data_IF_401575095371
#
_entry.id   IF_401575095371
#
_cell.length_a   1.000
_cell.length_b   1.000
_cell.length_c   1.000
_cell.angle_alpha   90.00
_cell.angle_beta   90.00
_cell.angle_gamma   90.00
#
_symmetry.space_group_name_H-M   'P 1'
#
loop_
_entity.id
_entity.type
_entity.pdbx_description
1 polymer ?
#
# COMPACT_ATOMS: atom_id res chain seq x y z
N UNK A 1 -16.19 15.34 14.78
CA UNK A 1 -15.36 14.96 13.26
C UNK A 1 -14.91 16.26 13.24
N UNK A 2 -13.57 15.99 13.00
CA UNK A 2 -12.10 17.06 13.19
C UNK A 2 -11.78 17.09 11.51
N UNK A 3 -11.94 18.61 10.77
CA UNK A 3 -10.40 18.72 9.72
C UNK A 3 -8.78 17.90 9.91
N UNK A 4 -8.66 16.75 9.01
CA UNK A 4 -7.34 16.51 8.80
C UNK A 4 -6.44 17.66 8.02
N UNK A 5 -5.62 18.35 9.03
CA UNK A 5 -5.06 18.68 8.60
C UNK A 5 -3.19 18.33 7.88
N UNK A 6 -2.49 19.41 7.16
CA UNK A 6 -1.25 18.70 6.40
C UNK A 6 -0.64 19.92 6.66
N UNK A 7 0.99 19.47 6.80
CA UNK A 7 2.05 20.48 7.10
C UNK A 7 2.19 21.01 5.64
N UNK A 8 3.05 21.98 5.34
CA UNK A 8 3.32 23.14 4.25
C UNK A 8 4.29 22.33 3.56
N UNK A 9 3.95 22.59 2.10
CA UNK A 9 5.43 22.44 1.19
C UNK A 9 6.72 22.23 1.66
N UNK A 10 7.00 23.69 2.24
CA UNK A 10 8.28 24.17 3.09
C UNK A 10 8.44 23.55 4.17
N UNK A 11 7.68 23.26 4.67
CA UNK A 11 8.25 22.75 6.06
C UNK A 11 8.61 20.86 5.94
N UNK A 12 7.75 20.11 5.11
CA UNK A 12 8.27 19.37 4.67
C UNK A 12 9.80 19.21 4.05
N UNK A 13 10.19 20.00 3.24
CA UNK A 13 11.34 19.87 2.73
C UNK A 13 12.22 20.23 4.07
N UNK A 14 11.82 21.48 4.86
CA UNK A 14 12.89 21.31 6.11
C UNK A 14 13.46 19.82 6.47
N UNK A 15 11.93 19.25 7.10
CA UNK A 15 11.81 18.26 7.26
C UNK A 15 12.98 17.13 6.63
N UNK A 16 12.81 16.88 5.62
CA UNK A 16 13.73 15.92 4.83
C UNK A 16 15.25 16.61 4.84
N UNK A 17 15.35 17.65 4.83
CA UNK A 17 16.69 18.41 4.77
C UNK A 17 17.54 17.92 6.12
N UNK A 18 16.79 17.95 7.04
CA UNK A 18 17.28 17.52 8.37
C UNK A 18 17.49 16.30 8.40
N UNK A 19 16.61 15.21 8.06
CA UNK A 19 17.07 13.64 8.01
C UNK A 19 18.39 13.48 7.25
N UNK A 20 18.93 14.38 6.26
CA UNK A 20 19.66 14.21 5.52
C UNK A 20 21.39 14.91 6.60
N UNK A 21 21.00 16.04 7.09
CA UNK A 21 22.45 16.90 7.73
C UNK A 21 22.48 16.46 8.96
N UNK A 22 21.29 16.34 9.83
CA UNK A 22 21.22 16.04 11.51
C UNK A 22 21.30 15.04 11.79
N UNK A 23 22.78 14.25 12.15
CA UNK A 23 22.52 13.46 12.77
C UNK A 23 21.64 12.52 14.41
N UNK A 24 21.40 13.73 15.15
CA UNK A 24 20.04 13.65 16.22
C UNK A 24 19.30 13.19 15.38
N UNK A 25 18.87 13.53 13.82
CA UNK A 25 17.28 13.37 13.81
C UNK A 25 16.91 11.64 13.67
N UNK A 26 18.14 11.21 13.24
CA UNK A 26 17.83 9.50 13.83
C UNK A 26 17.58 9.30 14.85
N UNK A 27 18.03 10.22 16.02
CA UNK A 27 17.67 9.15 17.18
C UNK A 27 16.14 10.14 17.31
N UNK A 28 15.35 10.95 17.06
CA UNK A 28 13.87 10.73 17.27
C UNK A 28 13.25 9.73 16.68
N UNK A 29 13.70 9.21 15.22
CA UNK A 29 12.70 7.93 14.77
C UNK A 29 13.72 7.12 15.11
N UNK A 30 14.63 6.63 16.24
CA UNK A 30 15.10 5.35 17.12
C UNK A 30 14.00 5.40 18.49
N UNK A 31 14.07 6.50 19.32
CA UNK A 31 14.04 6.60 20.60
C UNK A 31 13.00 7.51 20.58
N UNK A 32 12.14 8.68 19.77
CA UNK A 32 11.73 9.84 19.94
C UNK A 32 10.12 9.36 20.46
N UNK A 33 9.05 9.46 21.28
CA UNK A 33 7.82 9.71 21.65
C UNK A 33 7.02 10.52 20.40
N UNK A 34 7.41 11.12 19.64
CA UNK A 34 7.30 12.20 19.04
C UNK A 34 7.90 12.98 17.99
N UNK A 35 7.58 13.23 16.94
CA UNK A 35 8.20 14.18 16.03
C UNK A 35 8.29 15.81 16.59
N UNK A 36 9.29 16.29 17.18
CA UNK A 36 8.82 17.74 17.69
C UNK A 36 9.27 18.74 15.98
N UNK A 37 7.95 19.21 15.77
CA UNK A 37 7.40 20.10 15.20
C UNK A 37 8.08 21.59 15.56
N UNK A 38 8.02 22.43 14.98
CA UNK A 38 8.38 23.73 15.74
C UNK A 38 6.99 24.15 15.98
N UNK A 39 7.07 24.94 16.80
CA UNK A 39 5.84 25.68 17.67
C UNK A 39 5.18 26.45 16.88
N UNK A 40 5.90 27.14 16.12
CA UNK A 40 5.14 27.99 14.60
C UNK A 40 4.79 27.73 13.22
N UNK A 41 4.92 26.12 13.56
CA UNK A 41 4.45 25.38 12.52
C UNK A 41 3.15 25.62 12.40
N UNK A 42 2.72 26.10 11.21
CA UNK A 42 1.14 26.65 10.80
C UNK A 42 0.90 24.80 9.70
N UNK A 43 0.09 24.30 10.53
CA UNK A 43 -1.01 23.68 9.57
C UNK A 43 -2.09 24.00 8.22
N UNK A 44 -2.08 23.50 7.57
CA UNK A 44 -3.06 23.77 6.63
C UNK A 44 -4.39 22.77 6.82
N UNK A 45 -5.41 23.47 7.06
CA UNK A 45 -6.54 22.86 6.59
C UNK A 45 -6.94 22.29 5.37
N UNK A 46 -7.33 20.53 5.59
CA UNK A 46 -8.11 20.33 3.80
C UNK A 46 -9.30 20.06 4.12
N UNK A 47 -10.18 19.31 2.88
CA UNK A 47 -11.35 19.10 2.91
C UNK A 47 -11.96 17.87 3.57
N UNK A 48 -10.94 16.90 3.96
CA UNK A 48 -10.81 15.29 4.61
C UNK A 48 -11.55 15.82 6.42
N UNK A 49 -12.33 15.19 6.60
CA UNK A 49 -13.06 14.84 7.20
C UNK A 49 -13.23 13.55 8.55
N UNK A 50 -12.13 13.55 8.89
CA UNK A 50 -12.13 12.17 10.00
C UNK A 50 -12.66 12.21 11.69
N UNK A 51 -12.56 10.99 11.86
CA UNK A 51 -12.92 10.65 13.25
C UNK A 51 -11.83 11.58 14.75
N UNK A 52 -12.58 12.13 15.48
CA UNK A 52 -11.62 13.06 16.63
C UNK A 52 -10.21 11.86 16.75
N UNK A 53 -10.78 10.29 17.26
CA UNK A 53 -9.82 9.54 18.26
C UNK A 53 -9.56 8.63 16.48
N UNK A 54 -8.26 8.79 16.31
CA UNK A 54 -7.44 7.72 14.89
C UNK A 54 -7.65 6.27 15.59
N UNK A 55 -7.67 5.11 14.70
CA UNK A 55 -7.58 3.73 15.22
C UNK A 55 -6.43 3.45 15.51
N UNK A 56 -6.06 2.37 16.50
CA UNK A 56 -4.81 1.84 16.79
C UNK A 56 -4.89 0.52 15.64
N UNK A 57 -3.44 1.09 15.78
CA UNK A 57 -2.84 0.09 14.22
C UNK A 57 -1.76 -1.20 15.06
N UNK A 58 -1.89 -2.38 14.72
CA UNK A 58 -1.33 -3.65 15.49
C UNK A 58 0.18 -4.17 14.25
N UNK A 59 1.29 -4.21 15.09
CA UNK A 59 2.63 -4.73 14.78
C UNK A 59 2.96 -6.00 15.19
N UNK A 60 2.13 -6.94 16.24
CA UNK A 60 2.68 -7.81 16.70
C UNK A 60 2.12 -9.54 16.44
N UNK A 61 1.67 -9.86 15.37
CA UNK A 61 1.05 -11.02 14.79
C UNK A 61 1.65 -11.54 13.71
N UNK A 62 0.76 -12.42 13.12
CA UNK A 62 0.92 -12.67 11.91
C UNK A 62 0.61 -11.46 10.60
N UNK A 63 1.90 -11.50 10.14
CA UNK A 63 2.66 -10.04 9.41
C UNK A 63 1.44 -9.63 8.18
N UNK A 64 0.63 -10.49 7.66
CA UNK A 64 -0.02 -10.77 6.51
C UNK A 64 -1.74 -10.38 7.74
N UNK A 65 -1.87 -10.76 8.53
CA UNK A 65 -3.62 -10.47 8.44
C UNK A 65 -3.51 -9.09 9.52
N UNK A 66 -2.89 -8.91 10.28
CA UNK A 66 -2.48 -7.25 10.65
C UNK A 66 -2.21 -6.56 9.92
N UNK A 67 -1.48 -6.62 8.60
CA UNK A 67 -1.29 -5.34 8.04
C UNK A 67 -2.51 -4.92 7.13
N UNK A 68 -3.56 -6.37 6.96
CA UNK A 68 -4.74 -6.18 6.02
C UNK A 68 -5.85 -5.43 7.04
N UNK A 69 -6.60 -5.53 8.05
CA UNK A 69 -6.70 -5.27 9.22
C UNK A 69 -6.20 -4.06 9.54
N UNK A 70 -4.79 -3.20 9.42
CA UNK A 70 -4.66 -2.06 9.30
C UNK A 70 -5.16 -1.03 8.47
N UNK A 71 -4.75 -1.74 6.98
CA UNK A 71 -5.42 -1.51 5.96
C UNK A 71 -6.72 -1.04 5.52
N UNK A 72 -7.44 -1.77 6.71
CA UNK A 72 -9.12 -1.71 6.75
C UNK A 72 -9.37 -0.31 7.58
N UNK A 73 -8.79 -0.49 8.87
CA UNK A 73 -8.84 0.80 9.80
C UNK A 73 -8.48 2.09 9.30
N UNK A 74 -7.10 2.38 8.50
CA UNK A 74 -6.77 3.27 7.88
C UNK A 74 -7.55 4.25 6.78
N UNK A 75 -8.13 2.79 5.23
CA UNK A 75 -9.17 3.44 4.68
C UNK A 75 -10.98 3.96 5.34
N UNK A 76 -10.90 2.97 6.56
CA UNK A 76 -12.75 3.79 7.39
C UNK A 76 -12.33 5.23 7.85
N UNK A 77 -11.03 4.76 8.83
CA UNK A 77 -10.60 6.44 9.49
C UNK A 77 -10.61 7.91 7.96
N UNK A 78 -10.29 7.51 7.18
CA UNK A 78 -9.43 8.32 6.19
C UNK A 78 -11.50 8.48 5.27
N UNK A 79 -12.12 7.55 5.44
CA UNK A 79 -13.51 8.13 5.08
C UNK A 79 -13.50 8.36 3.56
N UNK A 80 -13.94 9.26 3.33
CA UNK A 80 -14.12 9.67 1.91
C UNK A 80 -13.60 10.63 1.16
N UNK A 81 -11.93 9.75 1.13
CA UNK A 81 -10.71 10.94 0.59
C UNK A 81 -10.81 10.12 -0.58
N UNK A 82 -10.35 11.03 -1.51
CA UNK A 82 -10.57 11.25 -3.13
C UNK A 82 -8.68 10.10 -3.30
N UNK A 83 -9.05 9.78 -4.45
CA UNK A 83 -8.03 10.10 -5.06
C UNK A 83 -6.78 11.15 -5.55
N UNK A 84 -7.10 12.33 -5.68
CA UNK A 84 -7.05 13.27 -5.71
C UNK A 84 -5.89 13.70 -4.56
N UNK A 85 -7.02 14.01 -3.17
CA UNK A 85 -6.48 14.22 -2.26
C UNK A 85 -5.08 13.55 -1.49
N UNK A 86 -5.28 11.94 -2.18
CA UNK A 86 -4.41 10.96 -2.10
C UNK A 86 -2.98 11.13 -2.62
N UNK A 87 -3.43 11.64 -3.52
CA UNK A 87 -2.07 12.24 -4.44
C UNK A 87 -1.29 13.14 -3.81
N UNK A 88 -1.63 13.67 -2.59
CA UNK A 88 -0.90 14.93 -2.08
C UNK A 88 0.04 14.15 -1.23
N UNK A 89 1.52 14.67 -1.06
CA UNK A 89 2.34 13.89 -0.85
C UNK A 89 2.76 14.58 0.74
N UNK A 90 2.03 15.62 0.90
CA UNK A 90 1.53 16.50 2.76
C UNK A 90 0.96 15.58 3.40
N UNK A 91 -0.31 14.70 2.77
CA UNK A 91 -1.12 13.88 3.47
C UNK A 91 -0.50 12.64 4.03
N UNK A 92 0.20 12.20 3.77
CA UNK A 92 1.07 11.21 4.01
C UNK A 92 2.20 10.94 4.89
N UNK A 93 2.94 12.25 4.54
CA UNK A 93 3.82 12.58 5.64
C UNK A 93 3.73 13.37 7.11
N UNK A 94 2.26 13.88 6.77
CA UNK A 94 1.72 14.49 7.96
C UNK A 94 1.38 13.38 9.25
N UNK A 95 0.75 12.29 8.33
CA UNK A 95 -0.07 11.30 9.25
C UNK A 95 0.90 10.35 9.32
N UNK A 96 2.60 10.32 9.00
CA UNK A 96 3.43 8.82 9.84
C UNK A 96 3.77 9.69 10.78
N UNK A 97 4.33 11.80 10.46
CA UNK A 97 4.87 12.62 11.59
C UNK A 97 4.26 12.77 12.67
N UNK A 98 2.93 12.27 12.70
CA UNK A 98 1.29 13.09 13.57
C UNK A 98 0.58 11.59 14.01
N UNK A 99 -0.08 11.11 13.84
CA UNK A 99 -1.12 10.55 13.84
C UNK A 99 -0.67 8.85 14.34
N UNK A 100 0.26 8.68 13.34
CA UNK A 100 0.38 7.07 13.19
C UNK A 100 2.07 6.89 13.18
N UNK A 101 2.38 7.80 14.35
CA UNK A 101 3.72 8.01 14.92
C UNK A 101 4.76 6.43 15.37
N UNK A 102 3.53 6.36 15.95
CA UNK A 102 4.05 4.81 16.74
C UNK A 102 4.31 3.61 16.40
N UNK A 103 3.19 3.49 15.50
CA UNK A 103 2.82 2.64 14.61
C UNK A 103 4.40 2.35 13.29
N UNK A 104 4.19 3.57 13.14
CA UNK A 104 5.58 3.75 12.05
C UNK A 104 6.78 3.26 12.97
N UNK A 105 7.01 3.90 13.74
CA UNK A 105 7.86 3.44 14.33
C UNK A 105 8.28 1.90 14.66
N UNK A 106 7.22 1.09 15.30
CA UNK A 106 7.17 0.22 15.63
C UNK A 106 7.61 -0.86 14.55
N UNK A 107 6.75 -0.45 13.60
CA UNK A 107 6.92 -1.26 12.52
C UNK A 107 7.95 -1.16 10.88
N UNK A 108 8.75 0.16 11.14
CA UNK A 108 10.19 0.56 10.55
C UNK A 108 10.69 0.92 12.02
N UNK A 109 11.50 -0.12 12.57
CA UNK A 109 12.13 0.73 13.21
C UNK A 109 14.04 1.34 12.52
N UNK A 110 14.09 2.37 13.11
CA UNK A 110 15.27 3.26 12.22
C UNK A 110 16.55 2.85 12.91
N UNK A 111 16.91 2.02 14.01
CA UNK A 111 18.37 1.25 14.52
C UNK A 111 19.09 0.95 13.72
N UNK A 112 20.26 1.72 13.59
CA UNK A 112 21.14 1.39 12.55
C UNK A 112 21.20 1.41 11.35
N UNK A 113 19.66 2.32 10.43
CA UNK A 113 19.64 2.51 9.74
C UNK A 113 20.07 3.96 9.28
N UNK A 114 19.77 4.06 7.55
CA UNK A 114 20.37 5.59 7.08
C UNK A 114 19.26 6.68 6.80
N UNK A 115 19.42 7.65 5.76
CA UNK A 115 18.82 8.38 5.81
C UNK A 115 17.64 8.03 4.83
N UNK A 116 18.36 7.35 4.26
CA UNK A 116 17.32 7.04 2.89
C UNK A 116 16.11 6.01 3.29
N UNK A 117 16.67 4.73 3.99
CA UNK A 117 15.24 4.58 4.72
C UNK A 117 14.02 5.13 5.60
N UNK A 118 14.72 6.12 6.51
CA UNK A 118 13.87 6.93 7.01
C UNK A 118 12.97 7.92 5.78
N UNK A 119 13.38 7.95 4.85
CA UNK A 119 13.00 8.84 3.72
C UNK A 119 11.87 8.31 2.82
N UNK A 120 12.44 7.04 2.90
CA UNK A 120 11.30 5.76 1.84
C UNK A 120 10.66 5.59 3.06
N UNK A 121 10.46 5.61 3.96
CA UNK A 121 8.88 4.83 5.24
C UNK A 121 8.27 6.00 5.49
N UNK A 122 8.73 7.07 5.58
CA UNK A 122 8.16 8.73 6.14
C UNK A 122 7.75 9.67 5.64
N UNK A 123 8.72 9.68 4.49
CA UNK A 123 7.69 10.70 3.59
C UNK A 123 7.39 10.13 2.30
N UNK A 124 7.04 10.68 1.71
CA UNK A 124 6.06 10.27 0.07
C UNK A 124 7.37 10.78 -0.50
N UNK A 125 7.62 10.08 -1.86
CA UNK A 125 8.92 10.64 -2.46
C UNK A 125 7.75 11.25 -4.14
N UNK A 126 7.84 13.11 -4.09
CA UNK A 126 7.52 13.67 -4.55
C UNK A 126 7.98 13.43 -6.27
N UNK A 127 7.39 13.48 -6.79
CA UNK A 127 7.40 12.78 -8.58
C UNK A 127 7.71 11.56 -8.69
N UNK A 128 7.85 10.41 -7.71
CA UNK A 128 8.24 9.09 -7.62
C UNK A 128 6.75 8.05 -7.74
N UNK A 129 5.94 8.65 -8.76
CA UNK A 129 4.68 8.00 -9.48
C UNK A 129 4.33 7.21 -8.39
N UNK A 130 3.45 5.73 -8.78
CA UNK A 130 3.12 4.57 -8.09
C UNK A 130 3.70 4.08 -7.19
N UNK A 131 4.87 4.30 -7.52
CA UNK A 131 5.82 3.67 -6.89
C UNK A 131 6.28 3.92 -5.46
N UNK A 132 6.01 5.50 -5.15
CA UNK A 132 6.32 6.30 -4.03
C UNK A 132 5.14 6.06 -3.49
N UNK A 133 3.92 6.14 -3.50
CA UNK A 133 2.58 6.33 -2.39
C UNK A 133 2.35 4.63 -2.13
N UNK A 134 3.18 3.58 -2.26
CA UNK A 134 3.44 2.43 -2.21
C UNK A 134 4.34 1.89 -0.67
N UNK A 135 5.44 2.86 -0.44
CA UNK A 135 6.47 3.07 0.06
C UNK A 135 6.26 3.68 1.63
N UNK A 136 5.70 4.64 1.60
CA UNK A 136 5.35 5.32 2.73
C UNK A 136 4.55 4.17 3.76
N UNK A 137 4.49 4.58 4.98
CA UNK A 137 3.75 3.06 5.95
C UNK A 137 2.40 3.27 6.29
N UNK A 138 1.94 4.48 6.00
CA UNK A 138 0.38 4.74 6.14
C UNK A 138 -0.19 4.57 4.61
N UNK A 139 0.18 5.41 3.89
CA UNK A 139 0.01 5.65 2.28
C UNK A 139 -0.22 4.35 1.85
N UNK A 140 0.82 2.98 1.69
CA UNK A 140 0.83 1.98 1.47
C UNK A 140 -0.80 1.63 1.67
N UNK A 141 -1.05 1.39 3.27
CA UNK A 141 -2.35 0.38 3.73
C UNK A 141 -3.33 0.68 2.97
N UNK A 142 -3.61 2.12 2.99
CA UNK A 142 -4.46 2.89 2.24
C UNK A 142 -5.13 2.56 0.82
N UNK A 143 -3.95 2.85 -0.04
CA UNK A 143 -4.04 2.51 -1.35
C UNK A 143 -4.04 0.84 -1.46
N UNK A 144 -3.57 0.00 -0.54
CA UNK A 144 -4.01 -0.95 -0.86
C UNK A 144 -5.51 -1.80 -0.52
N UNK A 145 -5.70 -1.18 0.38
CA UNK A 145 -7.53 -1.46 0.46
C UNK A 145 -8.02 -0.09 -0.21
N UNK A 146 -8.00 0.69 -0.99
CA UNK A 146 -8.76 1.82 -1.80
C UNK A 146 -8.67 1.08 -2.63
N UNK A 147 -8.05 0.57 -3.34
CA UNK A 147 -7.49 -0.21 -4.61
C UNK A 147 -8.53 -1.62 -5.10
N UNK A 148 -8.64 -2.32 -3.98
CA UNK A 148 -8.89 -3.74 -3.75
C UNK A 148 -10.52 -3.87 -2.98
N UNK A 149 -10.75 -2.91 -2.69
CA UNK A 149 -12.26 -2.56 -1.77
C UNK A 149 -13.27 -2.75 -2.92
N UNK A 150 -14.11 -4.10 -2.49
CA UNK A 150 -15.54 -4.40 -3.37
C UNK A 150 -15.49 -3.95 -4.90
N UNK A 151 -14.30 -4.96 -5.61
CA UNK A 151 -14.25 -4.75 -6.95
C UNK A 151 -15.11 -4.77 -7.78
N UNK A 152 -16.10 -5.36 -7.47
CA UNK A 152 -17.66 -5.55 -7.87
C UNK A 152 -18.84 -4.38 -7.92
N UNK A 153 -18.54 -3.80 -7.16
CA UNK A 153 -19.13 -2.60 -7.03
C UNK A 153 -18.96 -1.35 -8.21
N UNK A 154 -17.87 -1.34 -8.32
CA UNK A 154 -16.87 -0.48 -9.07
C UNK A 154 -17.27 -0.71 -10.69
N UNK A 155 -17.00 -2.16 -11.04
CA UNK A 155 -17.45 -2.62 -12.49
C UNK A 155 -18.23 -4.44 -11.83
N UNK A 156 -19.43 -3.99 -12.83
CA UNK A 156 -20.54 -5.10 -12.74
C UNK A 156 -20.24 -6.32 -13.19
N UNK A 157 -19.45 -6.65 -14.04
CA UNK A 157 -18.59 -7.61 -15.19
C UNK A 157 -17.83 -8.24 -13.95
N UNK A 158 -17.52 -8.12 -12.55
CA UNK A 158 -16.82 -8.58 -11.52
C UNK A 158 -17.69 -9.12 -10.66
N UNK A 159 -18.97 -9.30 -10.47
CA UNK A 159 -19.84 -9.46 -9.76
C UNK A 159 -19.66 -11.07 -9.11
N UNK A 160 -19.37 -11.73 -9.88
CA UNK A 160 -19.06 -13.44 -9.43
C UNK A 160 -18.05 -12.87 -9.18
N UNK A 161 -17.22 -12.40 -8.36
CA UNK A 161 -15.87 -11.96 -7.32
C UNK A 161 -16.69 -11.48 -5.89
N UNK A 162 -18.29 -11.16 -6.06
CA UNK A 162 -18.83 -10.60 -4.84
C UNK A 162 -18.58 -11.47 -3.27
N UNK A 163 -18.87 -11.01 -2.55
CA UNK A 163 -18.42 -11.23 -1.06
C UNK A 163 -18.74 -10.58 0.23
N UNK A 164 -18.82 -11.17 1.13
CA UNK A 164 -19.46 -10.06 2.31
C UNK A 164 -18.33 -9.67 2.78
N UNK A 165 -16.78 -10.05 2.59
CA UNK A 165 -15.73 -9.08 2.96
C UNK A 165 -15.54 -8.44 1.78
N UNK A 166 -15.67 -7.27 1.67
CA UNK A 166 -15.84 -6.04 0.93
C UNK A 166 -14.22 -6.12 0.60
N UNK A 167 -13.46 -5.72 1.65
CA UNK A 167 -12.05 -6.19 1.52
C UNK A 167 -10.95 -7.75 1.44
N UNK A 168 -11.75 -8.69 1.31
CA UNK A 168 -11.32 -10.18 0.74
C UNK A 168 -9.79 -9.43 -0.53
N UNK A 169 -9.93 -8.88 -1.21
CA UNK A 169 -8.81 -8.63 -2.01
C UNK A 169 -7.50 -7.79 -1.42
N UNK A 170 -7.93 -6.72 -0.40
CA UNK A 170 -6.86 -6.21 0.72
C UNK A 170 -5.98 -7.28 1.18
N UNK A 171 -7.12 -8.41 1.72
CA UNK A 171 -6.31 -9.65 2.42
C UNK A 171 -5.78 -10.46 1.26
N UNK A 172 -5.78 -10.73 0.18
CA UNK A 172 -4.47 -11.26 -0.30
C UNK A 172 -3.87 -10.79 -0.85
N UNK A 173 -3.77 -9.04 -0.97
CA UNK A 173 -2.66 -8.32 -1.76
C UNK A 173 -1.87 -8.18 -0.40
N UNK A 174 -1.74 -7.88 0.97
CA UNK A 174 -1.23 -7.83 2.36
C UNK A 174 -0.70 -9.10 2.78
N UNK A 175 -1.49 -10.30 2.70
CA UNK A 175 -0.89 -11.44 2.86
C UNK A 175 0.32 -11.76 2.81
N UNK A 176 1.06 -10.52 1.73
CA UNK A 176 2.61 -10.89 2.01
C UNK A 176 2.96 -9.78 1.25
N UNK A 177 4.30 -9.47 2.02
CA UNK A 177 5.08 -8.06 1.35
C UNK A 177 5.13 -7.97 -0.37
N UNK A 178 5.53 -9.52 -1.17
CA UNK A 178 6.10 -9.42 -2.03
C UNK A 178 5.15 -9.31 -3.01
N UNK A 179 3.62 -9.80 -2.42
CA UNK A 179 2.66 -9.76 -3.52
C UNK A 179 2.19 -8.47 -3.71
N UNK A 180 1.78 -7.56 -2.44
CA UNK A 180 1.79 -6.11 -2.85
C UNK A 180 2.78 -5.61 -4.05
N UNK A 181 4.39 -5.70 -3.97
CA UNK A 181 5.44 -5.16 -4.19
C UNK A 181 4.77 -5.81 -6.40
N UNK A 182 4.74 -7.35 -6.24
CA UNK A 182 4.58 -7.35 -7.03
C UNK A 182 3.30 -6.71 -8.56
N UNK A 183 2.50 -6.91 -7.72
CA UNK A 183 1.17 -6.65 -8.13
C UNK A 183 0.86 -5.15 -8.24
N UNK A 184 1.28 -4.31 -7.05
CA UNK A 184 0.90 -2.58 -7.25
C UNK A 184 1.85 -1.94 -7.41
N UNK A 185 3.11 -2.17 -7.62
CA UNK A 185 4.47 -1.26 -7.72
C UNK A 185 4.64 -1.59 -9.51
N UNK A 186 3.60 -2.70 -10.09
CA UNK A 186 3.57 -2.14 -11.37
C UNK A 186 2.71 -1.80 -12.28
N UNK A 187 2.58 -1.38 -13.41
CA UNK A 187 1.92 -0.73 -14.67
C UNK A 187 0.15 -1.31 -14.08
N UNK A 188 0.41 -2.49 -14.62
CA UNK A 188 -1.01 -3.26 -14.74
C UNK A 188 -2.25 -3.40 -13.25
N UNK A 189 -1.33 -3.14 -12.50
CA UNK A 189 -1.58 -3.05 -11.23
C UNK A 189 -2.25 -2.53 -10.55
N UNK A 190 -2.49 -0.72 -11.62
CA UNK A 190 -3.23 0.11 -11.53
C UNK A 190 -4.40 -0.19 -12.44
N UNK A 191 -4.68 -1.02 -13.48
CA UNK A 191 -5.72 -1.86 -14.15
C UNK A 191 -6.80 -2.51 -13.21
N UNK A 192 -8.20 -2.11 -13.10
CA UNK A 192 -9.00 -2.81 -11.61
C UNK A 192 -8.95 -4.34 -12.31
N UNK A 193 -9.29 -4.45 -13.46
CA UNK A 193 -9.51 -6.12 -13.67
C UNK A 193 -8.38 -7.28 -13.79
N UNK A 194 -7.37 -6.54 -14.49
CA UNK A 194 -6.46 -7.33 -14.33
C UNK A 194 -5.72 -7.49 -12.74
N UNK A 195 -5.85 -6.34 -11.82
CA UNK A 195 -5.64 -6.58 -10.60
C UNK A 195 -6.60 -7.43 -9.69
N UNK A 196 -8.09 -7.37 -9.96
CA UNK A 196 -8.57 -8.32 -9.49
C UNK A 196 -8.62 -9.58 -9.78
N UNK A 197 -8.36 -9.88 -11.15
CA UNK A 197 -8.54 -11.43 -11.53
C UNK A 197 -7.04 -11.98 -11.12
N UNK A 198 -5.61 -11.22 -11.10
CA UNK A 198 -4.55 -11.31 -10.81
C UNK A 198 -4.73 -11.98 -8.92
N UNK A 199 -5.17 -11.71 -8.06
CA UNK A 199 -5.31 -11.59 -6.89
C UNK A 199 -6.52 -12.66 -6.67
N UNK A 200 -7.60 -13.09 -7.35
CA UNK A 200 -8.38 -14.31 -7.66
C UNK A 200 -7.36 -15.20 -7.55
N UNK A 201 -6.67 -15.20 -8.52
CA UNK A 201 -5.62 -16.73 -9.23
C UNK A 201 -5.21 -16.82 -8.13
N UNK A 202 -4.46 -15.44 -7.55
CA UNK A 202 -3.16 -15.68 -6.74
C UNK A 202 -3.39 -16.82 -5.36
N UNK A 203 -5.15 -16.37 -4.69
CA UNK A 203 -5.56 -16.86 -3.49
C UNK A 203 -5.93 -18.22 -4.03
N UNK A 204 -6.27 -18.86 -5.45
CA UNK A 204 -6.30 -20.18 -5.44
C UNK A 204 -5.26 -21.06 -5.65
N UNK A 205 -4.03 -20.42 -6.18
CA UNK A 205 -2.77 -21.18 -5.75
C UNK A 205 -1.56 -21.29 -4.93
N UNK A 206 -1.77 -20.27 -3.94
CA UNK A 206 -1.00 -19.66 -3.07
C UNK A 206 -1.17 -21.14 -1.83
N UNK A 207 -1.72 -21.05 -1.37
CA UNK A 207 -1.78 -22.62 -0.62
C UNK A 207 -1.50 -23.98 -1.66
N UNK A 208 -0.91 -23.96 -2.55
CA UNK A 208 -0.32 -25.28 -3.20
C UNK A 208 1.28 -25.45 -3.40
N UNK A 209 1.39 -24.18 -2.79
CA UNK A 209 2.78 -24.07 -3.34
C UNK A 209 3.63 -23.54 -1.84
N UNK A 210 5.11 -24.12 -1.37
CA UNK A 210 5.91 -24.04 -0.36
C UNK A 210 6.53 -22.24 -0.24
N UNK A 211 6.86 -22.21 -1.49
CA UNK A 211 7.50 -20.72 -1.70
C UNK A 211 6.34 -19.89 -2.32
N UNK A 212 5.59 -19.23 -1.80
CA UNK A 212 4.78 -18.13 -2.33
C UNK A 212 5.36 -17.14 -2.65
N UNK A 213 6.19 -15.98 -2.12
CA UNK A 213 6.99 -14.90 -2.80
C UNK A 213 7.41 -15.85 -4.56
N UNK A 214 7.89 -16.29 -4.09
CA UNK A 214 8.29 -17.23 -5.84
C UNK A 214 7.35 -17.26 -6.73
N UNK A 215 6.06 -17.84 -5.97
CA UNK A 215 4.77 -17.92 -7.05
C UNK A 215 4.26 -16.51 -7.80
N UNK A 216 4.52 -15.39 -7.11
CA UNK A 216 3.89 -13.45 -7.25
C UNK A 216 4.92 -13.47 -8.10
N UNK A 217 6.20 -13.63 -7.74
CA UNK A 217 7.24 -13.19 -8.72
C UNK A 217 7.16 -13.33 -10.11
N UNK A 218 7.58 -15.10 -10.58
CA UNK A 218 7.11 -15.64 -11.30
C UNK A 218 5.87 -15.29 -12.40
N UNK A 219 4.88 -14.65 -11.52
CA UNK A 219 3.66 -14.63 -12.58
C UNK A 219 4.15 -13.52 -12.63
N UNK A 220 3.85 -12.21 -11.38
CA UNK A 220 4.37 -10.52 -12.10
C UNK A 220 5.31 -10.93 -13.60
N UNK A 221 6.59 -11.60 -13.77
CA UNK A 221 7.29 -11.77 -14.90
C UNK A 221 6.70 -11.96 -16.01
N UNK A 222 6.24 -13.26 -16.00
CA UNK A 222 5.20 -13.87 -16.98
C UNK A 222 3.99 -12.70 -17.54
N UNK A 223 3.10 -12.42 -16.67
CA UNK A 223 2.44 -11.75 -16.85
C UNK A 223 2.60 -10.23 -17.84
N UNK A 224 3.82 -9.66 -17.59
CA UNK A 224 3.96 -8.70 -18.32
C UNK A 224 4.86 -8.96 -19.23
N UNK A 225 5.44 -10.26 -19.62
CA UNK A 225 5.71 -10.81 -20.81
C UNK A 225 4.53 -10.79 -21.84
N UNK A 226 3.13 -11.60 -21.59
CA UNK A 226 2.42 -11.68 -21.89
C UNK A 226 1.63 -10.02 -22.38
N UNK A 227 1.28 -9.32 -21.65
CA UNK A 227 0.76 -8.01 -21.81
C UNK A 227 1.94 -6.73 -22.69
N UNK A 228 3.13 -7.37 -22.83
CA UNK A 228 3.82 -6.85 -23.69
C UNK A 228 3.71 -6.99 -25.54
N UNK A 229 3.17 -8.42 -25.83
CA UNK A 229 2.66 -9.34 -26.76
C UNK A 229 1.36 -9.50 -26.82
N UNK A 230 0.16 -9.54 -26.49
CA UNK A 230 -1.09 -9.28 -26.00
C UNK A 230 -1.68 -8.36 -25.33
N UNK A 231 -2.63 -7.69 -25.84
CA UNK A 231 -3.42 -6.30 -25.12
C UNK A 231 -4.15 -7.20 -24.08
N UNK A 232 -3.63 -8.25 -23.18
CA UNK A 232 -4.80 -8.75 -22.00
C UNK A 232 -6.00 -7.87 -21.58
N UNK A 233 -5.72 -6.16 -21.31
CA UNK A 233 -6.35 -5.35 -20.43
C UNK A 233 -7.54 -4.89 -21.45
N UNK A 234 -7.00 -5.47 -23.06
CA UNK A 234 -8.30 -5.35 -23.83
C UNK A 234 -8.92 -6.33 -23.80
N UNK A 235 -8.86 -7.43 -23.78
CA UNK A 235 -9.81 -8.91 -23.76
C UNK A 235 -10.68 -8.53 -22.96
N UNK A 236 -11.97 -9.38 -23.47
CA UNK A 236 -13.10 -9.83 -22.80
C UNK A 236 -12.87 -10.52 -21.15
N UNK A 237 -13.72 -10.04 -20.65
CA UNK A 237 -13.82 -10.50 -19.13
C UNK A 237 -12.82 -11.99 -18.73
N UNK A 238 -14.00 -12.52 -19.56
CA UNK A 238 -13.72 -14.27 -19.30
C UNK A 238 -12.48 -14.48 -19.65
N UNK A 239 -11.87 -14.22 -21.04
CA UNK A 239 -10.90 -14.39 -21.85
C UNK A 239 -9.79 -14.11 -20.76
N UNK A 240 -9.34 -12.73 -20.28
CA UNK A 240 -8.56 -12.04 -19.14
C UNK A 240 -8.31 -12.98 -18.30
N UNK A 241 -9.63 -13.64 -17.34
CA UNK A 241 -9.33 -14.65 -16.28
C UNK A 241 -9.11 -15.74 -16.53
N UNK A 242 -9.33 -16.40 -17.66
CA UNK A 242 -8.38 -17.80 -18.14
C UNK A 242 -7.14 -17.31 -18.23
N UNK A 243 -6.61 -16.41 -19.27
CA UNK A 243 -5.37 -16.05 -19.85
C UNK A 243 -4.36 -16.19 -18.17
N UNK A 244 -5.12 -15.13 -17.26
CA UNK A 244 -4.12 -14.96 -15.87
C UNK A 244 -4.08 -16.36 -15.32
N UNK A 245 -5.11 -16.56 -15.17
CA UNK A 245 -5.64 -17.99 -14.21
C UNK A 245 -4.21 -18.89 -14.59
N UNK A 246 -4.27 -19.23 -16.16
CA UNK A 246 -3.51 -20.23 -17.01
C UNK A 246 -1.68 -19.55 -16.67
N UNK A 247 -1.53 -18.30 -16.34
CA UNK A 247 0.25 -18.04 -15.95
C UNK A 247 0.20 -18.53 -14.61
N UNK A 248 -0.77 -18.26 -13.27
CA UNK A 248 -0.58 -18.07 -12.25
C UNK A 248 -0.57 -20.01 -11.87
N UNK A 249 -1.38 -20.75 -12.81
CA UNK A 249 -1.22 -21.78 -12.51
C UNK A 249 0.12 -22.64 -12.80
N UNK A 250 0.63 -22.17 -13.93
CA UNK A 250 1.61 -22.71 -14.78
C UNK A 250 2.92 -21.76 -13.66
N UNK A 251 3.20 -21.19 -13.20
CA UNK A 251 3.92 -20.83 -12.35
C UNK A 251 4.32 -21.31 -10.91
N UNK A 252 2.47 -21.72 -10.52
CA UNK A 252 2.21 -22.87 -9.04
C UNK A 252 3.06 -24.09 -9.51
N UNK A 253 2.37 -24.78 -10.68
CA UNK A 253 3.02 -26.52 -10.94
C UNK A 253 4.56 -26.31 -10.82
N UNK A 254 5.39 -25.11 -11.80
CA UNK A 254 6.69 -25.40 -11.90
C UNK A 254 7.63 -25.00 -10.20
N UNK A 255 6.60 -24.62 -9.43
CA UNK A 255 7.31 -24.64 -8.04
C UNK A 255 6.94 -25.54 -7.22
N UNK A 256 5.89 -26.33 -7.54
CA UNK A 256 5.31 -28.29 -7.18
C UNK A 256 6.09 -28.60 -7.55
N UNK A 257 6.83 -28.57 -8.60
CA UNK A 257 7.80 -30.02 -9.10
C UNK A 257 9.17 -29.61 -8.90
N UNK A 258 9.73 -28.18 -7.93
CA UNK A 258 10.99 -28.09 -7.69
C UNK A 258 11.45 -28.45 -5.71
#
# INVERSE_FOLDING_TARGET
MRVQTILSSGQLATMRQRVHSESSVKLIYSKGNHYPLPMDTKLLNTLIEVPEQPPELLTGGSRGDEEANNAVKVHDYLGRLDRTQAADPRLWTTLTHTTFWDYCRRRWPVSGKDASYILEHWFEKPGGGLGALRRNAISRLWWAANLTVAPWETDQALSHFQSSDRFKFTRILLSQAQIFQDVLEREYGSNLRLRTLLLSSLEKYLPSVSNKDNLSKATSTQLLLVLKNRHVDALPLVEAETVIDSIVASAAQRQSAA
#
